data_IF_189315062792
#
_entry.id   IF_189315062792
#
_cell.length_a   1.000
_cell.length_b   1.000
_cell.length_c   1.000
_cell.angle_alpha   90.00
_cell.angle_beta   90.00
_cell.angle_gamma   90.00
#
_symmetry.space_group_name_H-M   'P 1'
#
loop_
_entity.id
_entity.type
_entity.pdbx_description
1 polymer ?
#
# COMPACT_ATOMS: atom_id res chain seq x y z
N UNK A 1 7.49 -12.67 -15.20
CA UNK A 1 8.45 -13.50 -14.73
C UNK A 1 9.34 -13.02 -13.73
N UNK A 2 10.01 -13.18 -12.81
CA UNK A 2 11.43 -12.89 -12.11
C UNK A 2 12.34 -13.04 -12.88
N UNK A 3 13.52 -11.79 -13.70
CA UNK A 3 14.39 -12.13 -14.49
C UNK A 3 15.27 -12.50 -13.50
N UNK A 4 15.18 -12.30 -12.12
CA UNK A 4 16.75 -12.72 -11.30
C UNK A 4 16.07 -13.31 -9.46
N UNK A 5 16.88 -13.82 -9.21
CA UNK A 5 16.25 -14.67 -7.86
C UNK A 5 16.04 -13.46 -6.84
N UNK A 6 14.62 -13.69 -6.48
CA UNK A 6 14.20 -12.36 -5.66
C UNK A 6 13.18 -13.17 -4.29
N UNK A 7 13.16 -12.38 -3.66
CA UNK A 7 12.19 -12.48 -2.29
C UNK A 7 10.79 -11.96 -2.44
N UNK A 8 9.51 -12.41 -2.54
CA UNK A 8 8.52 -11.89 -2.37
C UNK A 8 7.52 -11.54 -1.11
N UNK A 9 7.02 -9.88 -0.96
CA UNK A 9 6.10 -10.09 0.21
C UNK A 9 5.15 -9.87 -0.27
N UNK A 10 4.34 -11.05 0.83
CA UNK A 10 2.66 -10.68 0.68
C UNK A 10 1.94 -9.64 1.85
N UNK A 11 1.30 -8.89 0.82
CA UNK A 11 0.83 -7.78 1.65
C UNK A 11 -1.02 -7.98 2.15
N UNK A 12 -1.44 -8.70 3.11
CA UNK A 12 -2.81 -8.97 3.15
C UNK A 12 -3.93 -8.01 3.53
N UNK A 13 -3.73 -7.70 2.32
CA UNK A 13 -4.70 -6.36 1.81
C UNK A 13 -5.29 -6.51 -0.18
N UNK A 14 -6.42 -6.28 -0.06
CA UNK A 14 -6.96 -6.83 -2.11
C UNK A 14 -7.74 -5.79 -2.42
N UNK A 15 -8.54 -6.43 -3.61
CA UNK A 15 -9.34 -5.33 -4.11
C UNK A 15 -10.63 -5.21 -2.95
N UNK A 16 -10.93 -6.54 -2.29
CA UNK A 16 -12.28 -6.05 -1.38
C UNK A 16 -12.32 -5.13 -0.33
N UNK A 17 -10.89 -4.91 0.01
CA UNK A 17 -10.88 -3.71 1.16
C UNK A 17 -10.83 -2.43 0.60
N UNK A 18 -10.32 -2.17 -1.29
CA UNK A 18 -10.45 -0.65 -1.54
C UNK A 18 -9.36 -1.03 -2.10
N UNK A 19 -7.90 -1.71 -2.50
CA UNK A 19 -6.89 -1.75 -3.26
C UNK A 19 -7.33 -1.63 -4.72
N UNK A 20 -7.32 -1.11 -5.51
CA UNK A 20 -7.75 -1.56 -7.01
C UNK A 20 -7.35 -2.23 -7.82
N UNK A 21 -7.59 -3.08 -8.29
CA UNK A 21 -7.45 -3.96 -9.38
C UNK A 21 -6.60 -3.51 -10.35
N UNK A 22 -6.72 -2.43 -10.72
CA UNK A 22 -6.11 -1.50 -11.77
C UNK A 22 -4.81 -1.50 -11.03
N UNK A 23 -4.80 -1.06 -9.71
CA UNK A 23 -2.87 -0.60 -9.87
C UNK A 23 -1.81 -1.75 -9.78
N UNK A 24 -2.76 -2.94 -10.26
CA UNK A 24 -1.67 -4.22 -10.70
C UNK A 24 -0.58 -3.97 -11.29
N UNK A 25 0.57 -4.31 -11.49
CA UNK A 25 1.79 -3.87 -11.93
C UNK A 25 2.11 -5.19 -13.02
N UNK A 26 2.73 -5.22 -13.92
CA UNK A 26 3.00 -5.98 -15.11
C UNK A 26 4.43 -5.78 -15.49
N UNK A 27 4.93 -6.76 -15.91
CA UNK A 27 6.27 -6.85 -16.88
C UNK A 27 6.36 -7.39 -17.87
N UNK A 28 7.25 -7.20 -19.28
CA UNK A 28 7.36 -7.35 -20.52
C UNK A 28 7.53 -8.95 -20.30
N UNK A 29 8.10 -9.68 -19.42
CA UNK A 29 8.56 -11.00 -18.93
C UNK A 29 6.63 -11.72 -18.56
N UNK A 30 5.67 -11.31 -18.00
CA UNK A 30 5.06 -11.72 -17.46
C UNK A 30 3.79 -11.84 -19.03
N UNK A 31 2.66 -13.03 -18.41
CA UNK A 31 1.62 -12.83 -18.96
C UNK A 31 0.89 -12.41 -20.09
N UNK A 32 0.91 -10.88 -19.51
CA UNK A 32 0.03 -9.66 -20.26
C UNK A 32 1.04 -9.41 -21.46
N UNK A 33 2.54 -9.04 -21.13
CA UNK A 33 3.71 -8.58 -21.95
C UNK A 33 3.47 -7.33 -22.21
N UNK A 34 3.32 -6.54 -21.29
CA UNK A 34 2.88 -4.97 -21.01
C UNK A 34 4.04 -4.21 -19.83
N UNK A 35 4.42 -3.05 -20.26
CA UNK A 35 5.40 -2.49 -19.07
C UNK A 35 4.11 -1.42 -18.24
N UNK A 36 4.05 -1.81 -17.06
CA UNK A 36 3.09 -1.38 -16.24
C UNK A 36 3.61 -0.61 -14.45
N UNK A 37 4.10 -0.22 -13.89
CA UNK A 37 4.29 0.11 -12.81
C UNK A 37 3.15 -0.09 -11.83
N UNK A 38 3.19 -0.89 -10.82
CA UNK A 38 1.97 -1.10 -9.81
C UNK A 38 1.95 -0.07 -8.66
N UNK A 39 1.16 0.01 -7.94
CA UNK A 39 1.07 0.72 -6.88
C UNK A 39 2.12 0.98 -5.94
N UNK A 40 2.58 2.45 -5.27
CA UNK A 40 4.10 2.17 -4.62
C UNK A 40 3.69 1.66 -3.39
N UNK A 41 4.59 0.88 -2.61
CA UNK A 41 4.47 0.57 -0.80
C UNK A 41 5.51 0.75 -0.60
N UNK A 42 6.09 1.50 0.43
CA UNK A 42 7.17 2.34 1.35
C UNK A 42 7.22 0.75 2.51
N UNK A 43 8.58 -0.05 2.60
CA UNK A 43 8.78 -0.57 3.38
C UNK A 43 10.45 -0.34 3.94
N UNK A 44 10.46 -0.73 5.05
CA UNK A 44 11.26 -0.26 5.99
C UNK A 44 12.92 -1.08 5.56
N UNK A 45 13.80 -0.77 5.20
CA UNK A 45 15.06 -1.87 4.85
C UNK A 45 16.00 -1.20 6.07
N UNK A 46 17.27 -2.04 5.75
CA UNK A 46 18.71 -1.79 6.60
C UNK A 46 19.25 -0.96 5.76
N UNK A 47 18.81 -0.54 4.79
CA UNK A 47 19.37 0.39 3.82
C UNK A 47 18.94 2.57 3.76
N UNK A 48 17.58 1.87 5.12
CA UNK A 48 16.33 3.17 5.20
C UNK A 48 15.25 2.60 4.47
N UNK A 49 14.09 3.41 4.01
CA UNK A 49 13.14 3.67 3.69
C UNK A 49 13.33 3.19 2.08
N UNK A 50 12.37 1.82 1.11
CA UNK A 50 12.64 1.73 -0.10
C UNK A 50 11.05 1.81 -0.37
N UNK A 51 10.71 2.55 -1.84
CA UNK A 51 9.96 1.54 -2.69
C UNK A 51 9.77 0.49 -3.24
N UNK A 52 8.34 -0.25 -3.30
CA UNK A 52 8.48 -1.15 -3.79
C UNK A 52 6.84 -1.59 -4.67
N UNK A 53 6.79 -2.08 -5.83
CA UNK A 53 5.62 -1.79 -6.72
C UNK A 53 5.02 -3.09 -6.36
N UNK A 54 3.72 -3.31 -6.38
CA UNK A 54 2.66 -4.17 -6.98
C UNK A 54 3.12 -5.00 -7.51
N UNK A 55 3.57 -6.11 -7.56
CA UNK A 55 4.08 -6.93 -8.61
C UNK A 55 3.37 -8.42 -8.85
N UNK A 56 2.67 -8.22 -10.31
CA UNK A 56 1.29 -8.87 -10.50
C UNK A 56 -0.27 -8.91 -10.40
N UNK A 57 -1.07 -9.42 -10.04
CA UNK A 57 -2.22 -9.04 -10.00
C UNK A 57 -2.65 -8.95 -8.49
N UNK A 58 -3.22 -7.42 -8.41
CA UNK A 58 -4.38 -7.80 -7.03
C UNK A 58 -5.12 -8.44 -6.81
N UNK A 59 -5.08 -8.99 -5.62
CA UNK A 59 -6.43 -10.28 -5.60
C UNK A 59 -7.27 -9.90 -4.80
N UNK A 60 -8.33 -10.47 -4.50
CA UNK A 60 -9.25 -10.26 -2.95
C UNK A 60 -9.26 -9.92 -2.00
N UNK A 61 -8.01 -10.21 -1.41
CA UNK A 61 -7.53 -10.20 -0.12
C UNK A 61 -6.10 -10.01 -0.28
N UNK A 62 -5.34 -10.08 -1.03
CA UNK A 62 -4.08 -10.00 -1.02
C UNK A 62 -3.24 -9.29 -2.14
N UNK A 63 -2.15 -8.72 -2.13
CA UNK A 63 -1.37 -8.66 -3.46
C UNK A 63 0.52 -8.86 -2.97
N UNK A 64 0.93 -8.97 -4.07
CA UNK A 64 2.30 -9.46 -3.66
C UNK A 64 3.38 -7.98 -4.33
N UNK A 65 4.51 -7.70 -3.99
CA UNK A 65 5.78 -7.04 -3.42
C UNK A 65 6.57 -7.61 -4.07
N UNK A 66 7.58 -7.37 -5.26
CA UNK A 66 8.51 -8.07 -5.88
C UNK A 66 10.11 -6.88 -4.95
N UNK A 67 10.63 -7.64 -3.98
CA UNK A 67 11.74 -7.23 -3.55
C UNK A 67 13.06 -7.15 -3.94
N UNK A 68 13.24 -7.42 -4.64
CA UNK A 68 14.25 -7.61 -6.08
C UNK A 68 15.82 -7.19 -5.11
N UNK A 69 15.36 -8.30 -4.64
CA UNK A 69 16.85 -9.09 -3.59
C UNK A 69 16.55 -10.19 -2.52
N UNK A 70 17.09 -10.71 -1.33
CA UNK A 70 16.48 -10.92 -0.49
C UNK A 70 16.05 -10.43 0.69
N UNK A 71 14.98 -10.74 1.18
CA UNK A 71 14.53 -9.99 1.92
C UNK A 71 15.21 -10.18 3.28
N UNK A 72 16.13 -11.49 3.47
CA UNK A 72 17.17 -11.38 4.81
C UNK A 72 18.07 -10.40 4.62
N UNK A 73 18.46 -10.13 3.19
CA UNK A 73 19.71 -9.00 3.03
C UNK A 73 19.24 -7.93 3.16
N UNK A 74 18.04 -7.76 3.09
CA UNK A 74 17.03 -5.94 2.95
C UNK A 74 17.03 -6.16 4.15
N UNK A 75 17.35 -6.53 5.38
CA UNK A 75 16.30 -7.36 6.74
C UNK A 75 15.17 -6.67 6.79
N UNK A 76 14.09 -7.24 5.55
CA UNK A 76 12.54 -7.07 5.63
C UNK A 76 12.24 -8.53 6.65
N UNK A 77 11.06 -8.82 7.37
CA UNK A 77 11.01 -9.69 8.34
C UNK A 77 8.99 -9.79 8.02
N UNK A 78 8.54 -11.01 8.40
CA UNK A 78 7.17 -11.22 8.91
C UNK A 78 6.79 -10.73 9.58
N UNK A 79 5.77 -9.23 9.45
CA UNK A 79 5.13 -8.91 10.34
C UNK A 79 5.40 -7.10 10.56
N UNK A 80 6.58 -6.82 9.43
CA UNK A 80 6.90 -5.30 9.29
C UNK A 80 5.51 -4.92 8.44
N UNK A 81 5.64 -3.29 9.11
CA UNK A 81 4.79 -2.21 8.67
C UNK A 81 5.00 -1.79 7.26
N UNK A 82 3.83 -1.68 6.64
CA UNK A 82 4.01 -1.49 5.20
C UNK A 82 3.34 -0.42 5.13
N UNK A 83 4.15 0.89 4.41
CA UNK A 83 2.96 2.39 3.93
C UNK A 83 2.20 2.39 2.50
N UNK A 84 1.19 1.64 2.14
CA UNK A 84 0.63 2.12 0.68
C UNK A 84 1.00 3.81 0.63
N UNK A 85 0.19 4.69 1.28
CA UNK A 85 0.06 6.28 1.00
C UNK A 85 -0.22 6.12 2.66
N UNK A 86 0.67 8.01 2.62
CA UNK A 86 0.68 8.61 3.56
C UNK A 86 0.18 10.52 2.82
N UNK A 87 1.20 11.46 4.57
CA UNK A 87 1.01 12.44 4.20
C UNK A 87 2.36 13.07 3.44
N UNK A 88 2.92 12.26 3.14
CA UNK A 88 4.26 12.50 2.28
C UNK A 88 4.51 12.90 1.23
N UNK A 89 5.80 13.44 0.90
CA UNK A 89 6.39 14.45 -0.20
C UNK A 89 6.14 13.53 -1.57
N UNK A 90 5.80 12.15 -1.58
CA UNK A 90 5.64 11.51 -3.24
C UNK A 90 6.91 10.37 -3.34
N UNK A 91 6.85 9.43 -4.62
CA UNK A 91 7.45 8.95 -5.00
C UNK A 91 9.22 9.15 -4.79
N UNK A 92 9.75 10.16 -4.84
CA UNK A 92 11.20 10.67 -5.01
C UNK A 92 11.33 10.56 -3.39
N UNK A 93 10.53 10.65 -2.70
CA UNK A 93 11.23 10.56 -1.40
C UNK A 93 11.02 9.20 -0.15
N UNK A 94 10.23 8.49 -1.49
CA UNK A 94 10.02 7.09 -0.46
C UNK A 94 9.17 7.20 0.45
N UNK A 95 7.91 8.59 -0.47
CA UNK A 95 6.63 8.87 0.84
C UNK A 95 6.06 8.55 -0.21
N UNK A 96 4.80 7.86 -0.30
CA UNK A 96 3.68 7.32 -1.00
C UNK A 96 2.56 8.14 -0.75
N UNK A 97 1.85 8.34 -2.21
CA UNK A 97 0.70 9.39 -1.80
C UNK A 97 -0.72 8.85 -2.37
N UNK A 98 -1.63 9.37 -1.97
CA UNK A 98 -2.97 8.86 -2.60
C UNK A 98 -3.09 9.06 -4.13
N UNK A 99 -2.46 10.28 -4.83
CA UNK A 99 -2.25 10.81 -6.18
C UNK A 99 -1.57 10.00 -6.65
N UNK A 100 -0.06 9.26 -5.94
CA UNK A 100 0.40 8.06 -6.36
C UNK A 100 -0.18 6.90 -6.81
N UNK A 101 -0.96 6.51 -5.74
CA UNK A 101 -1.97 5.48 -6.05
C UNK A 101 -3.21 5.62 -6.98
N UNK A 102 -3.27 6.88 -7.38
CA UNK A 102 -4.41 7.10 -8.43
C UNK A 102 -3.91 6.96 -9.73
N UNK A 103 -3.05 7.37 -10.02
CA UNK A 103 -0.91 7.25 -11.30
C UNK A 103 -1.76 5.82 -11.12
N UNK A 104 -1.39 4.76 -10.51
CA UNK A 104 -1.10 3.53 -10.74
C UNK A 104 -2.12 2.98 -11.25
N UNK A 105 -3.29 3.42 -10.79
CA UNK A 105 -4.72 2.88 -10.42
C UNK A 105 -5.85 3.50 -12.41
N UNK A 106 -4.87 4.27 -12.41
CA UNK A 106 -5.10 5.45 -13.74
C UNK A 106 -6.43 5.84 -13.50
N UNK A 107 -6.38 6.70 -12.25
CA UNK A 107 -7.49 7.36 -11.69
C UNK A 107 -7.17 8.43 -10.76
N UNK A 108 -7.49 9.17 -10.05
CA UNK A 108 -6.84 10.52 -8.89
C UNK A 108 -7.29 9.71 -7.80
N UNK A 109 -6.78 10.56 -6.76
CA UNK A 109 -7.08 10.02 -5.04
C UNK A 109 -8.08 10.28 -4.78
N UNK A 110 -9.16 11.10 -4.87
CA UNK A 110 -10.69 10.89 -4.50
C UNK A 110 -10.92 9.44 -4.70
N UNK A 111 -10.81 8.87 -5.81
CA UNK A 111 -11.63 7.39 -6.08
C UNK A 111 -10.58 6.33 -4.82
N UNK A 112 -9.30 6.10 -4.85
CA UNK A 112 -8.38 6.02 -3.66
C UNK A 112 -8.97 6.00 -2.19
N UNK A 113 -9.37 7.13 -1.86
CA UNK A 113 -10.06 7.37 -0.18
C UNK A 113 -11.42 6.90 -0.33
N UNK A 114 -12.20 7.03 -1.67
CA UNK A 114 -13.62 6.84 -1.03
C UNK A 114 -14.39 5.00 -1.43
N UNK A 115 -13.23 4.29 -1.92
CA UNK A 115 -12.87 2.71 -2.15
C UNK A 115 -12.41 2.28 -0.85
N UNK A 116 -11.70 2.88 0.34
CA UNK A 116 -11.35 2.01 0.93
C UNK A 116 -13.00 1.52 1.82
N UNK A 117 -12.95 0.08 1.53
CA UNK A 117 -13.99 -0.69 2.43
C UNK A 117 -13.79 -0.85 3.93
N UNK A 118 -15.57 -1.65 4.29
CA UNK A 118 -15.36 -1.23 5.84
C UNK A 118 -14.51 -2.30 6.75
N UNK A 119 -13.70 -3.15 5.28
CA UNK A 119 -12.99 -4.23 5.95
C UNK A 119 -11.46 -3.28 6.86
N UNK A 120 -11.29 -1.87 6.14
CA UNK A 120 -9.77 -1.88 6.91
C UNK A 120 -10.56 -1.17 8.47
N UNK A 121 -10.13 -1.21 9.65
CA UNK A 121 -9.99 -0.54 10.69
C UNK A 121 -9.53 0.95 10.34
N UNK A 122 -10.65 2.15 11.08
CA UNK A 122 -10.42 3.32 11.13
C UNK A 122 -9.80 3.59 11.92
N UNK A 123 -8.32 3.96 12.24
CA UNK A 123 -7.99 4.23 13.62
C UNK A 123 -7.95 6.17 13.27
N UNK A 124 -8.23 6.68 14.88
CA UNK A 124 -8.29 8.74 14.65
C UNK A 124 -7.26 8.78 15.64
N UNK A 125 -6.22 9.62 15.22
CA UNK A 125 -5.25 9.55 16.14
C UNK A 125 -5.49 11.35 16.79
N UNK A 126 -5.33 11.69 17.79
CA UNK A 126 -5.68 13.13 18.48
C UNK A 126 -7.69 13.54 18.78
N UNK A 127 -7.84 12.83 18.63
CA UNK A 127 -9.70 13.18 17.81
C UNK A 127 -10.08 13.58 19.54
N UNK A 128 -9.50 13.19 20.31
CA UNK A 128 -10.24 13.98 22.23
C UNK A 128 -9.60 15.16 22.18
N UNK A 129 -8.38 15.81 21.00
CA UNK A 129 -8.01 17.17 21.15
C UNK A 129 -8.59 18.00 20.76
N UNK A 130 -9.64 17.43 19.15
CA UNK A 130 -9.93 18.24 18.27
C UNK A 130 -11.20 17.83 18.34
N UNK A 131 -12.10 16.93 18.70
CA UNK A 131 -13.42 17.00 18.46
C UNK A 131 -14.29 17.11 20.18
N UNK A 132 -15.42 17.63 20.21
CA UNK A 132 -16.32 17.73 20.71
C UNK A 132 -16.64 16.24 21.70
N UNK A 133 -17.35 16.77 22.76
CA UNK A 133 -17.43 15.27 23.45
C UNK A 133 -18.63 15.10 23.10
N UNK A 134 -19.57 15.58 22.26
CA UNK A 134 -21.28 14.82 21.73
C UNK A 134 -20.35 14.08 19.97
N UNK A 135 -19.45 14.58 19.56
CA UNK A 135 -18.59 13.82 18.36
C UNK A 135 -18.09 12.74 18.96
N UNK A 136 -17.24 12.95 20.02
CA UNK A 136 -16.72 11.88 19.85
C UNK A 136 -17.49 10.11 20.65
N UNK A 137 -18.58 10.59 21.10
CA UNK A 137 -19.81 9.93 21.60
C UNK A 137 -20.41 9.29 20.24
N UNK A 138 -19.77 9.41 19.21
CA UNK A 138 -20.25 8.73 17.66
C UNK A 138 -19.39 8.07 16.87
N UNK A 139 -17.91 8.02 17.93
CA UNK A 139 -16.92 7.04 17.33
C UNK A 139 -16.73 5.94 18.01
N UNK A 140 -16.13 4.26 17.33
CA UNK A 140 -16.09 3.58 18.64
C UNK A 140 -14.97 3.76 19.40
N UNK A 141 -15.16 3.96 20.71
CA UNK A 141 -13.68 3.84 21.70
C UNK A 141 -12.66 3.18 21.40
N UNK A 142 -12.67 2.22 20.45
CA UNK A 142 -11.11 1.16 20.23
C UNK A 142 -10.80 2.04 18.98
N UNK A 143 -11.41 2.75 18.18
CA UNK A 143 -11.05 3.39 17.23
C UNK A 143 -10.39 4.38 17.30
N UNK A 144 -9.82 5.20 18.75
CA UNK A 144 -9.28 6.31 19.32
C UNK A 144 -8.25 5.90 19.75
N UNK A 145 -7.20 6.54 19.21
CA UNK A 145 -5.38 6.33 19.41
C UNK A 145 -4.85 7.58 20.41
#
# INVERSE_FOLDING_TARGET
>A
LTPTDTSTAIVPLGYADGIHRSASGFDMEGAKHVLKDGGPVRVMTVGGPRLYRVSGRVCMDQFILDLHGSAAELGIHEGDTVELFGPGRGEDHAEPTADDWGRAAGTISYEIFTCLRNRIPRLYEHAADVLSAEDLAKLDPKSIL
#
